data_IF_675763786273
#
_entry.id   IF_675763786273
#
_cell.length_a   1.000
_cell.length_b   1.000
_cell.length_c   1.000
_cell.angle_alpha   90.00
_cell.angle_beta   90.00
_cell.angle_gamma   90.00
#
_symmetry.space_group_name_H-M   'P 1'
#
loop_
_entity.id
_entity.type
_entity.pdbx_description
1 polymer ?
#
# COMPACT_ATOMS: atom_id res chain seq x y z
N UNK A 1 7.05 15.71 -7.61
CA UNK A 1 5.37 16.05 -8.37
C UNK A 1 5.86 14.78 -9.67
N UNK A 2 6.72 14.91 -10.39
CA UNK A 2 6.75 14.15 -11.88
C UNK A 2 6.23 13.02 -12.06
N UNK A 3 6.95 11.80 -10.95
CA UNK A 3 7.25 10.58 -11.00
C UNK A 3 5.97 10.02 -10.43
N UNK A 4 5.19 11.07 -9.50
CA UNK A 4 3.43 10.22 -8.81
C UNK A 4 2.36 10.22 -9.75
N UNK A 5 2.37 10.63 -11.17
CA UNK A 5 1.28 10.58 -11.64
C UNK A 5 1.81 9.06 -12.36
N UNK A 6 2.61 9.18 -13.11
CA UNK A 6 2.51 7.70 -14.17
C UNK A 6 2.47 6.32 -12.93
N UNK A 7 3.36 6.31 -12.06
CA UNK A 7 3.00 5.13 -10.98
C UNK A 7 1.68 5.33 -10.77
N UNK A 8 0.89 5.97 -10.44
CA UNK A 8 -0.89 6.22 -10.10
C UNK A 8 -1.44 5.70 -11.10
N UNK A 9 -1.11 5.77 -12.70
CA UNK A 9 -1.55 5.37 -13.57
C UNK A 9 -1.20 4.12 -14.43
N UNK A 10 0.19 3.60 -13.61
CA UNK A 10 0.33 1.74 -13.86
C UNK A 10 -0.43 1.43 -12.92
N UNK A 11 -0.26 1.57 -11.69
CA UNK A 11 -0.71 1.00 -10.26
C UNK A 11 -2.74 0.97 -10.96
N UNK A 12 -3.56 2.03 -11.46
CA UNK A 12 -4.75 1.45 -12.29
C UNK A 12 -5.31 0.63 -13.00
N UNK A 13 -4.21 0.60 -14.14
CA UNK A 13 -3.91 0.13 -15.06
C UNK A 13 -3.15 -1.55 -15.04
N UNK A 14 -2.34 -1.93 -13.73
CA UNK A 14 -2.65 -3.43 -13.68
C UNK A 14 -3.04 -3.87 -12.40
N UNK A 15 -4.17 -3.03 -11.85
CA UNK A 15 -5.41 -3.81 -10.90
C UNK A 15 -6.50 -4.13 -11.86
N UNK A 16 -6.75 -5.64 -11.52
CA UNK A 16 -7.92 -6.38 -12.11
C UNK A 16 -9.46 -5.92 -11.58
N UNK A 17 -9.25 -5.50 -10.46
CA UNK A 17 -10.58 -4.71 -9.72
C UNK A 17 -9.74 -3.32 -8.53
N UNK A 18 -10.61 -2.55 -8.19
CA UNK A 18 -10.24 -1.47 -7.34
C UNK A 18 -9.44 -2.26 -6.28
N UNK A 19 -10.39 -3.58 -5.60
CA UNK A 19 -9.73 -4.34 -4.37
C UNK A 19 -8.82 -4.92 -4.54
N UNK A 20 -7.71 -5.07 -5.19
CA UNK A 20 -6.71 -5.77 -5.82
C UNK A 20 -5.31 -5.24 -5.07
N UNK A 21 -4.66 -5.63 -4.60
CA UNK A 21 -3.31 -5.33 -4.49
C UNK A 21 -2.39 -5.85 -6.24
N UNK A 22 -1.63 -4.64 -6.00
CA UNK A 22 -0.41 -4.74 -6.81
C UNK A 22 1.09 -4.23 -6.38
N UNK A 23 1.74 -5.02 -7.09
CA UNK A 23 3.51 -4.39 -6.89
C UNK A 23 3.27 -3.11 -7.21
N UNK A 24 2.41 -2.60 -7.82
CA UNK A 24 2.92 -1.40 -8.34
C UNK A 24 2.52 -0.22 -6.78
N UNK A 25 1.23 -0.52 -6.32
CA UNK A 25 1.32 0.32 -5.06
C UNK A 25 2.81 0.31 -4.49
N UNK A 26 3.15 -0.99 -4.32
CA UNK A 26 4.60 -0.67 -3.08
C UNK A 26 5.32 0.81 -3.75
N UNK A 27 5.52 0.85 -5.23
CA UNK A 27 6.38 1.65 -5.55
C UNK A 27 5.90 3.49 -5.71
N UNK A 28 4.67 3.19 -5.92
CA UNK A 28 3.90 4.26 -5.67
C UNK A 28 3.62 4.87 -4.05
N UNK A 29 3.62 4.03 -3.02
CA UNK A 29 3.66 4.51 -1.54
C UNK A 29 4.78 4.92 -1.36
N UNK A 30 5.51 4.24 -2.18
CA UNK A 30 7.46 4.50 -1.56
C UNK A 30 7.59 5.78 -2.14
N UNK A 31 7.57 6.41 -3.15
CA UNK A 31 7.96 7.63 -4.18
C UNK A 31 6.76 8.64 -2.98
N UNK A 32 5.67 7.96 -2.87
CA UNK A 32 4.83 9.73 -2.22
C UNK A 32 5.13 9.63 -1.26
N UNK A 33 5.56 8.72 -0.25
CA UNK A 33 6.31 9.00 1.53
C UNK A 33 7.60 9.95 1.43
N UNK A 34 8.38 9.33 0.33
CA UNK A 34 9.47 10.11 0.03
C UNK A 34 9.55 11.93 -0.30
N UNK A 35 8.38 11.68 -1.50
CA UNK A 35 8.16 13.12 -1.77
C UNK A 35 6.96 13.68 -0.42
N UNK A 36 7.02 13.39 0.36
CA UNK A 36 5.91 14.22 1.45
C UNK A 36 4.45 14.26 0.82
N UNK A 37 3.84 13.21 -0.48
CA UNK A 37 2.59 13.27 -0.62
C UNK A 37 1.79 12.39 -0.01
N UNK A 38 1.59 12.31 0.73
CA UNK A 38 1.16 11.44 1.66
C UNK A 38 -0.63 11.65 1.44
N UNK A 39 -1.12 12.52 1.05
CA UNK A 39 -2.24 12.87 0.68
C UNK A 39 -2.79 11.78 -0.71
N UNK A 40 -1.66 11.04 -1.14
CA UNK A 40 -1.85 10.53 -2.48
C UNK A 40 -2.04 9.06 -2.56
N UNK A 41 -1.54 9.23 -1.09
CA UNK A 41 -1.33 7.66 -0.51
C UNK A 41 -2.78 7.49 0.31
N UNK A 42 -2.68 8.51 1.23
CA UNK A 42 -4.31 8.03 2.12
C UNK A 42 -5.75 8.40 0.93
N UNK A 43 -5.71 9.30 -0.35
CA UNK A 43 -6.41 8.97 -1.15
C UNK A 43 -6.73 7.38 -1.59
N UNK A 44 -5.80 7.22 -2.11
CA UNK A 44 -5.42 5.76 -3.17
C UNK A 44 -6.23 4.25 -1.53
N UNK A 45 -5.63 4.52 -0.42
CA UNK A 45 -6.24 3.82 0.60
C UNK A 45 -7.64 3.86 0.75
N UNK A 46 -8.03 5.03 1.01
CA UNK A 46 -10.30 5.81 1.22
C UNK A 46 -10.51 5.42 -0.41
N UNK A 47 -10.44 5.15 -1.54
CA UNK A 47 -10.87 5.09 -2.74
C UNK A 47 -11.00 3.25 -2.88
N UNK A 48 -9.48 2.86 -2.40
CA UNK A 48 -9.16 1.43 -3.14
C UNK A 48 -8.73 0.63 -1.79
N UNK A 49 -9.64 0.43 -0.64
CA UNK A 49 -9.51 -0.54 -0.10
C UNK A 49 -9.20 -1.93 -0.33
N UNK A 50 -7.91 -1.73 -0.21
CA UNK A 50 -7.43 -3.57 -0.82
C UNK A 50 -8.23 -4.49 0.27
N UNK A 51 -8.47 -5.48 -0.29
CA UNK A 51 -9.34 -6.43 0.42
C UNK A 51 -9.19 -7.98 -0.16
N UNK A 52 -8.32 -8.04 -1.30
CA UNK A 52 -7.80 -9.03 -2.12
C UNK A 52 -6.28 -9.07 -2.53
N UNK A 53 -5.43 -10.35 -1.80
CA UNK A 53 -4.03 -10.72 -2.63
C UNK A 53 -3.69 -11.38 -3.28
N UNK A 54 -4.49 -11.49 -4.80
CA UNK A 54 -3.53 -12.33 -5.98
C UNK A 54 -2.55 -12.62 -6.45
N UNK A 55 -1.58 -13.21 -5.88
CA UNK A 55 -0.18 -13.49 -6.27
C UNK A 55 -0.53 -13.84 -7.64
N UNK A 56 -1.26 -14.59 -8.28
CA UNK A 56 -1.56 -15.56 -10.10
C UNK A 56 -1.47 -14.52 -10.63
N UNK A 57 -2.60 -13.25 -10.48
CA UNK A 57 -3.56 -12.11 -11.22
C UNK A 57 -2.54 -10.99 -11.13
N UNK A 58 -1.96 -10.13 -9.95
CA UNK A 58 -1.22 -9.40 -9.80
C UNK A 58 0.40 -9.29 -9.23
N UNK A 59 1.10 -10.70 -9.50
CA UNK A 59 2.38 -10.68 -9.28
C UNK A 59 2.89 -10.89 -7.73
N UNK A 60 2.22 -9.96 -7.15
CA UNK A 60 2.14 -9.08 -5.46
C UNK A 60 2.92 -10.73 -4.45
N UNK A 61 3.80 -10.42 -3.68
CA UNK A 61 4.30 -11.51 -2.76
C UNK A 61 4.23 -10.68 -0.91
N UNK A 62 4.45 -11.35 -0.21
CA UNK A 62 4.02 -11.13 1.46
C UNK A 62 4.63 -9.55 1.25
N UNK A 63 5.83 -9.37 1.21
CA UNK A 63 6.53 -8.11 1.57
C UNK A 63 5.78 -6.50 0.55
N UNK A 64 5.20 -7.08 -0.58
CA UNK A 64 4.01 -5.89 -1.06
C UNK A 64 3.14 -5.83 -0.51
N UNK A 65 2.37 -6.79 0.02
CA UNK A 65 1.63 -6.41 1.29
C UNK A 65 1.98 -6.08 2.52
N UNK A 66 3.11 -6.03 3.54
CA UNK A 66 3.47 -5.79 4.49
C UNK A 66 4.10 -4.25 3.98
N UNK A 67 4.99 -4.00 3.05
CA UNK A 67 4.65 -2.56 2.22
C UNK A 67 3.36 -1.47 2.24
N UNK A 68 2.75 -1.91 1.78
CA UNK A 68 1.50 -1.12 1.35
C UNK A 68 0.92 -0.85 2.81
N UNK A 69 0.79 -2.06 3.93
CA UNK A 69 0.64 -1.75 5.20
C UNK A 69 1.34 -0.34 5.96
N UNK A 70 2.28 -1.05 5.82
CA UNK A 70 3.45 0.17 6.63
C UNK A 70 3.51 1.86 6.03
N UNK A 71 3.72 1.63 4.96
CA UNK A 71 3.82 2.71 3.63
C UNK A 71 2.46 3.83 4.22
N UNK A 72 1.22 2.94 4.03
CA UNK A 72 -0.23 3.90 3.87
C UNK A 72 0.08 4.02 5.29
N UNK A 73 0.36 3.29 6.34
CA UNK A 73 0.03 3.91 7.53
C UNK A 73 0.63 5.29 8.35
N UNK A 74 1.99 4.77 7.45
CA UNK A 74 3.12 6.15 7.52
C UNK A 74 2.33 7.29 6.93
N UNK A 75 1.87 7.14 6.08
CA UNK A 75 1.30 8.45 5.34
C UNK A 75 -0.21 8.85 6.25
N UNK A 76 -1.09 7.79 6.36
CA UNK A 76 -2.27 8.33 7.11
C UNK A 76 -1.37 9.23 8.96
N UNK A 77 -0.77 8.31 9.20
CA UNK A 77 -0.22 8.98 10.77
C UNK A 77 0.47 10.53 10.11
N UNK A 78 1.34 10.51 9.60
CA UNK A 78 1.55 12.23 8.62
C UNK A 78 0.44 12.94 8.29
N UNK A 79 -0.53 12.71 8.09
CA UNK A 79 -2.05 13.74 7.94
C UNK A 79 -2.92 13.67 9.27
N UNK A 80 -2.28 12.81 10.07
CA UNK A 80 -2.81 13.18 11.74
C UNK A 80 -4.33 11.83 11.46
N UNK A 81 -4.12 10.90 10.41
CA UNK A 81 -5.39 9.65 10.75
C UNK A 81 -5.38 8.81 11.67
N UNK A 82 -4.93 9.18 12.75
CA UNK A 82 -4.21 8.10 13.62
C UNK A 82 -4.93 6.53 13.89
N UNK A 83 -6.26 6.68 13.61
CA UNK A 83 -7.10 5.66 13.95
C UNK A 83 -7.20 4.69 12.60
N UNK A 84 -7.33 5.17 11.77
CA UNK A 84 -7.37 4.68 10.39
C UNK A 84 -5.27 3.94 10.26
N UNK A 85 -4.32 4.77 10.65
CA UNK A 85 -2.53 4.55 10.27
C UNK A 85 -3.04 3.17 11.44
N UNK A 86 -3.16 3.53 12.34
CA UNK A 86 -3.30 1.75 13.58
C UNK A 86 -3.60 0.92 12.90
N UNK A 87 -4.93 1.06 12.40
CA UNK A 87 -5.78 0.04 11.59
C UNK A 87 -4.81 -0.88 10.50
N UNK A 88 -3.86 -0.11 9.76
CA UNK A 88 -2.93 -0.15 8.86
C UNK A 88 -1.83 -1.15 9.33
N UNK A 89 -1.45 -0.45 10.24
CA UNK A 89 0.07 -1.10 10.88
C UNK A 89 -0.60 -2.84 11.92
N UNK A 90 -1.87 -2.24 12.26
CA UNK A 90 -2.11 -3.63 13.04
C UNK A 90 -2.38 -4.81 11.96
N UNK A 91 -2.94 -4.40 10.59
CA UNK A 91 -2.96 -5.08 9.51
C UNK A 91 -1.80 -6.33 9.23
N UNK A 92 -0.13 -5.19 9.20
CA UNK A 92 1.03 -5.70 8.74
C UNK A 92 1.44 -6.64 10.07
N UNK A 93 0.81 -5.93 11.31
CA UNK A 93 1.27 -7.33 12.47
C UNK A 93 1.13 -8.75 12.65
N UNK A 94 -0.45 -8.43 12.50
CA UNK A 94 -0.80 -9.64 12.37
C UNK A 94 -1.33 -10.63 10.88
N UNK A 95 -0.18 -10.26 10.03
CA UNK A 95 -0.17 -10.70 8.96
C UNK A 95 0.66 -12.29 9.28
N UNK A 96 -0.30 -13.28 8.82
CA UNK A 96 0.40 -14.80 9.17
C UNK A 96 2.31 -15.01 8.44
N UNK A 97 3.31 -14.92 9.78
CA UNK A 97 4.77 -15.27 8.87
C UNK A 97 5.08 -16.47 9.68
N UNK A 98 5.72 -17.18 9.00
CA UNK A 98 6.57 -18.31 9.54
C UNK A 98 8.32 -17.41 9.25
N UNK A 99 8.95 -17.09 10.21
CA UNK A 99 10.15 -16.35 10.19
C UNK A 99 10.98 -18.33 10.37
N UNK A 100 12.05 -18.27 9.66
CA UNK A 100 13.05 -19.78 10.18
C UNK A 100 13.62 -19.07 11.55
N UNK A 101 13.70 -19.64 12.42
CA UNK A 101 14.66 -19.69 13.74
C UNK A 101 16.32 -19.06 13.45
N UNK A 102 15.81 -18.45 14.52
CA UNK A 102 17.75 -17.56 14.15
C UNK A 102 18.48 -18.47 14.65
#
# INVERSE_FOLDING_TARGET
>A
GEVVAPLRAATRAARPTRDHLTKQHSFLFSACVACGRHDVVAADVDSCPVFETDPIATGVDAMDYLKYCDLGGTALLSLGRYADAAELFLRATTAPATAPAA
#
